data_IF_524425422195
#
_entry.id   IF_524425422195
#
_cell.length_a   1.000
_cell.length_b   1.000
_cell.length_c   1.000
_cell.angle_alpha   90.00
_cell.angle_beta   90.00
_cell.angle_gamma   90.00
#
_symmetry.space_group_name_H-M   'P 1'
#
loop_
_entity.id
_entity.type
_entity.pdbx_description
1 polymer ?
#
# COMPACT_ATOMS: atom_id res chain seq x y z
N UNK A 1 8.74 -5.46 -6.75
CA UNK A 1 9.02 -6.55 -5.89
C UNK A 1 6.95 -6.37 -5.86
N UNK A 2 6.47 -7.94 -5.50
CA UNK A 2 5.17 -8.12 -5.47
C UNK A 2 4.66 -7.81 -4.22
N UNK A 3 3.14 -7.37 -4.36
CA UNK A 3 2.82 -6.70 -3.16
C UNK A 3 2.06 -7.81 -2.25
N UNK A 4 2.14 -9.04 -2.30
CA UNK A 4 1.80 -10.05 -1.34
C UNK A 4 2.89 -10.04 -0.47
N UNK A 5 4.32 -10.11 -1.19
CA UNK A 5 5.62 -10.83 -0.11
C UNK A 5 5.73 -9.16 0.71
N UNK A 6 5.31 -8.34 1.10
CA UNK A 6 5.34 -6.97 1.82
C UNK A 6 4.21 -6.96 2.46
N UNK A 7 3.03 -6.71 1.78
CA UNK A 7 2.03 -6.76 3.06
C UNK A 7 1.78 -7.16 3.96
N UNK A 8 2.16 -8.28 4.09
CA UNK A 8 1.78 -9.44 5.67
C UNK A 8 2.46 -8.52 6.63
N UNK A 9 3.27 -7.62 6.33
CA UNK A 9 4.61 -7.30 7.47
C UNK A 9 3.75 -5.38 7.83
N UNK A 10 3.14 -5.22 6.70
CA UNK A 10 2.65 -3.95 6.67
C UNK A 10 2.00 -3.54 7.51
N UNK A 11 2.14 -2.55 8.49
CA UNK A 11 1.29 -2.12 9.74
C UNK A 11 -0.56 -1.88 9.23
N UNK A 12 -0.75 -2.00 10.81
CA UNK A 12 -2.24 -1.96 10.27
C UNK A 12 -2.70 -0.25 9.98
N UNK A 13 -2.01 0.60 10.11
CA UNK A 13 -2.39 2.05 9.72
C UNK A 13 -2.37 1.94 8.60
N UNK A 14 -1.18 1.78 7.98
CA UNK A 14 -1.03 1.75 6.63
C UNK A 14 -2.01 1.06 6.09
N UNK A 15 -2.09 0.11 6.27
CA UNK A 15 -3.27 -1.04 5.29
C UNK A 15 -4.36 -0.80 5.38
N UNK A 16 -4.86 0.03 6.85
CA UNK A 16 -6.39 0.76 6.78
C UNK A 16 -6.75 1.82 5.86
N UNK A 17 -5.62 3.02 6.17
CA UNK A 17 -5.23 4.06 4.63
C UNK A 17 -5.35 3.81 3.35
N UNK A 18 -4.52 2.70 3.23
CA UNK A 18 -4.88 2.10 1.88
C UNK A 18 -6.07 1.69 0.89
N UNK A 19 -7.08 1.24 1.90
CA UNK A 19 -8.15 0.10 2.23
C UNK A 19 -9.29 1.59 1.84
N UNK A 20 -9.00 2.92 2.58
CA UNK A 20 -9.65 3.72 2.55
C UNK A 20 -10.00 4.64 1.58
N UNK A 21 -8.66 4.66 0.97
CA UNK A 21 -7.96 5.52 0.13
C UNK A 21 -8.05 4.95 -1.25
N UNK A 22 -8.43 3.51 -1.86
CA UNK A 22 -8.33 2.83 -2.69
C UNK A 22 -7.89 3.80 -3.99
N UNK A 23 -7.16 3.74 -4.91
CA UNK A 23 -6.86 4.04 -6.35
C UNK A 23 -5.89 5.86 -6.01
N UNK A 24 -5.80 6.12 -4.75
CA UNK A 24 -5.44 7.62 -4.37
C UNK A 24 -4.34 7.87 -5.76
N UNK A 25 -3.98 8.94 -6.04
CA UNK A 25 -2.79 9.36 -7.20
C UNK A 25 -1.69 9.65 -6.03
N UNK A 26 -1.88 10.39 -4.56
CA UNK A 26 -1.06 10.72 -4.50
C UNK A 26 -0.81 9.69 -2.77
N UNK A 27 0.46 9.16 -2.33
CA UNK A 27 0.43 8.94 -0.59
C UNK A 27 1.27 9.34 -0.03
N UNK A 28 0.44 9.54 1.28
CA UNK A 28 1.37 10.71 1.74
C UNK A 28 2.60 10.50 2.67
N UNK A 29 3.66 10.70 3.08
CA UNK A 29 4.88 10.13 3.66
C UNK A 29 4.58 9.03 4.84
N UNK A 30 3.70 9.38 5.54
CA UNK A 30 3.80 7.98 6.75
C UNK A 30 3.48 6.58 6.42
N UNK A 31 2.28 6.81 4.76
CA UNK A 31 2.13 5.88 4.36
C UNK A 31 3.44 5.72 3.56
N UNK A 32 3.99 5.98 3.03
CA UNK A 32 5.33 5.46 2.35
C UNK A 32 6.31 5.07 3.08
N UNK A 33 6.51 5.88 3.96
CA UNK A 33 7.36 5.08 5.26
C UNK A 33 7.19 3.58 5.62
N UNK A 34 5.87 3.35 5.86
CA UNK A 34 5.05 2.45 5.95
C UNK A 34 5.26 1.27 4.89
N UNK A 35 5.42 1.71 3.67
CA UNK A 35 4.84 0.31 2.60
C UNK A 35 6.55 0.10 2.53
N UNK A 36 7.83 1.29 2.54
CA UNK A 36 9.49 0.99 2.76
C UNK A 36 10.00 0.10 3.81
N UNK A 37 9.22 0.47 5.26
CA UNK A 37 9.78 -0.03 6.60
C UNK A 37 9.29 -1.97 6.44
N UNK A 38 8.08 -2.17 6.05
CA UNK A 38 7.40 -3.48 5.32
C UNK A 38 8.31 -4.33 4.32
N UNK A 39 9.54 -3.28 3.81
CA UNK A 39 10.12 -3.86 2.33
C UNK A 39 9.38 -3.94 1.00
N UNK A 40 8.52 -2.65 1.21
CA UNK A 40 8.02 -2.39 0.25
C UNK A 40 8.88 -1.41 -0.69
N UNK A 41 8.61 -0.94 -2.24
CA UNK A 41 9.03 0.06 -2.90
C UNK A 41 9.17 1.53 -1.99
N UNK A 42 10.80 2.33 -2.26
CA UNK A 42 10.92 3.20 -1.53
C UNK A 42 10.89 3.86 -2.54
N UNK A 43 10.28 5.51 -2.34
CA UNK A 43 10.18 6.44 -3.31
C UNK A 43 11.34 7.24 -3.59
N UNK A 44 11.87 7.06 -4.43
CA UNK A 44 12.63 7.85 -5.37
C UNK A 44 11.65 8.73 -6.20
N UNK A 45 10.49 7.93 -6.23
CA UNK A 45 8.85 8.84 -6.59
C UNK A 45 7.96 8.44 -6.07
N UNK A 46 7.52 9.67 -5.34
CA UNK A 46 5.80 9.38 -4.62
C UNK A 46 4.98 9.09 -5.01
N UNK A 47 4.83 9.38 -6.38
CA UNK A 47 3.60 9.71 -7.20
C UNK A 47 3.36 8.54 -8.08
N UNK A 48 4.11 7.30 -7.57
CA UNK A 48 3.87 5.61 -8.38
C UNK A 48 4.30 4.83 -7.93
N UNK A 49 4.42 4.45 -6.29
CA UNK A 49 4.87 3.51 -5.55
C UNK A 49 4.13 1.78 -5.87
N UNK A 50 2.83 2.48 -5.80
CA UNK A 50 1.97 1.49 -6.26
C UNK A 50 1.16 1.30 -7.90
N UNK A 51 1.13 0.21 -8.52
CA UNK A 51 0.98 -0.04 -9.72
C UNK A 51 -0.57 -0.03 -9.56
N UNK A 52 -1.25 -0.75 -10.99
CA UNK A 52 -2.80 -1.24 -10.68
C UNK A 52 -2.94 -2.49 -10.39
N UNK A 53 -1.81 -3.18 -10.62
CA UNK A 53 -2.13 -4.50 -9.74
C UNK A 53 -1.96 -4.31 -8.42
N UNK A 54 -1.14 -4.21 -7.65
CA UNK A 54 -1.12 -3.75 -6.09
C UNK A 54 -2.71 -2.98 -5.59
N UNK A 55 -3.01 -1.71 -6.20
CA UNK A 55 -4.21 -1.89 -6.15
C UNK A 55 -5.52 -2.26 -5.82
N UNK A 56 -5.57 -3.63 -6.93
CA UNK A 56 -6.33 -4.54 -7.35
C UNK A 56 -6.10 -5.36 -5.90
N UNK A 57 -5.09 -6.04 -5.47
CA UNK A 57 -4.53 -6.78 -4.75
C UNK A 57 -5.68 -5.79 -3.07
N UNK A 58 -5.06 -4.74 -2.98
CA UNK A 58 -5.19 -4.35 -1.88
C UNK A 58 -7.09 -3.85 -1.67
N UNK A 59 -7.74 -3.79 -3.11
CA UNK A 59 -9.36 -3.71 -3.23
C UNK A 59 -9.79 -5.53 -2.64
N UNK A 60 -9.08 -6.38 -2.75
CA UNK A 60 -8.97 -7.63 -2.52
C UNK A 60 -9.07 -7.95 -1.48
N UNK A 61 -8.05 -6.88 -0.27
CA UNK A 61 -7.92 -7.58 0.71
C UNK A 61 -8.88 -6.58 1.90
N UNK A 62 -9.71 -5.86 1.23
CA UNK A 62 -10.51 -4.71 2.06
C UNK A 62 -12.00 -5.51 1.80
N UNK A 63 -12.63 -6.04 0.88
CA UNK A 63 -13.79 -7.39 0.68
C UNK A 63 -13.34 -8.18 1.94
N UNK A 64 -12.42 -8.69 2.76
CA UNK A 64 -12.61 -9.41 3.51
C UNK A 64 -12.81 -8.87 5.30
N UNK A 65 -12.11 -7.55 5.25
CA UNK A 65 -12.47 -6.80 6.86
C UNK A 65 -13.60 -5.98 6.91
N UNK A 66 -14.75 -6.64 7.72
CA UNK A 66 -15.69 -6.28 8.09
C UNK A 66 -15.91 -6.42 9.61
#
# INVERSE_FOLDING_TARGET
MEIYMWWLDLDLETKEWLRENLRAEELPLPVLQGIAEAGGPHPDNPAAVLTEDDWDFIETQSEFVD
#
